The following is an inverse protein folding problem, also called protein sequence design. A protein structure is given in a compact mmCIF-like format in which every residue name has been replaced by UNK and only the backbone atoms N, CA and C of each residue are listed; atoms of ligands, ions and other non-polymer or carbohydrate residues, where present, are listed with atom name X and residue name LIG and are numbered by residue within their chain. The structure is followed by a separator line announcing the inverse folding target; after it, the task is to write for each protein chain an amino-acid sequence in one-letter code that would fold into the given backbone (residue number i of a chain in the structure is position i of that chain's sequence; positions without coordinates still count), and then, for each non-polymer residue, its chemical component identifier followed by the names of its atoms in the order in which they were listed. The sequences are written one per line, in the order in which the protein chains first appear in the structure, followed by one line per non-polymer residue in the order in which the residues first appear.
data_IF_196594961912
#
_entry.id   IF_196594961912
#
_cell.length_a   1.000
_cell.length_b   1.000
_cell.length_c   1.000
_cell.angle_alpha   90.00
_cell.angle_beta   90.00
_cell.angle_gamma   90.00
#
_symmetry.space_group_name_H-M   'P 1'
#
loop_
_entity.id
_entity.type
_entity.pdbx_description
1 polymer ?
#
# COMPACT_ATOMS: atom_id res chain seq x y z
N UNK A 1 33.67 -22.36 13.27
CA UNK A 1 32.73 -21.48 13.06
C UNK A 1 31.03 -22.54 12.63
N UNK A 2 30.61 -23.01 13.87
CA UNK A 2 29.36 -22.92 14.79
C UNK A 2 28.30 -22.53 14.42
N UNK A 3 27.63 -23.92 14.37
CA UNK A 3 26.03 -24.06 13.92
C UNK A 3 25.49 -23.36 15.04
N UNK A 4 25.81 -23.40 16.33
CA UNK A 4 24.85 -22.85 17.54
C UNK A 4 25.24 -21.05 16.54
N UNK A 5 25.83 -20.61 16.00
CA UNK A 5 25.77 -19.19 15.70
C UNK A 5 24.80 -18.98 14.74
N UNK A 6 24.59 -20.47 13.64
CA UNK A 6 23.37 -20.29 12.94
C UNK A 6 22.04 -20.68 13.07
N UNK A 7 21.70 -20.91 14.15
CA UNK A 7 20.47 -21.23 14.49
C UNK A 7 20.21 -20.33 15.53
N UNK A 8 21.31 -19.06 15.96
CA UNK A 8 20.61 -17.98 16.59
C UNK A 8 19.88 -16.93 15.83
N UNK A 9 21.03 -17.15 14.24
CA UNK A 9 20.36 -16.01 13.09
C UNK A 9 19.05 -16.58 12.72
N UNK A 10 18.68 -17.55 12.60
CA UNK A 10 17.41 -17.91 11.88
C UNK A 10 16.38 -17.61 13.32
N UNK A 11 16.79 -17.95 14.23
CA UNK A 11 15.79 -17.74 15.70
C UNK A 11 15.01 -16.50 15.08
N UNK A 12 15.84 -15.54 15.35
CA UNK A 12 16.06 -13.69 15.18
C UNK A 12 15.19 -13.46 13.66
N UNK A 13 16.00 -14.11 12.99
CA UNK A 13 14.88 -13.99 11.52
C UNK A 13 13.91 -13.89 11.63
N UNK A 14 13.36 -15.15 11.90
CA UNK A 14 11.98 -15.82 12.19
C UNK A 14 11.09 -14.98 13.06
N UNK A 15 11.76 -14.62 14.17
CA UNK A 15 10.68 -13.86 15.46
C UNK A 15 10.77 -12.03 14.05
N UNK A 16 11.48 -11.67 13.95
CA UNK A 16 11.43 -10.36 13.08
C UNK A 16 9.93 -10.23 12.14
N UNK A 17 9.87 -11.67 11.31
CA UNK A 17 8.93 -11.80 10.68
C UNK A 17 7.43 -12.07 11.23
N UNK A 18 7.61 -12.92 12.04
CA UNK A 18 6.43 -13.06 12.68
C UNK A 18 5.78 -11.87 13.48
N UNK A 19 6.92 -11.20 14.23
CA UNK A 19 6.64 -9.99 14.41
C UNK A 19 5.91 -8.61 14.74
N UNK A 20 6.66 -8.47 12.41
CA UNK A 20 5.97 -7.93 11.56
C UNK A 20 4.63 -7.74 11.13
N UNK A 21 4.91 -9.35 10.76
CA UNK A 21 3.27 -9.80 10.45
C UNK A 21 2.27 -9.30 10.92
N UNK A 22 2.28 -9.85 12.34
CA UNK A 22 1.27 -9.60 13.27
C UNK A 22 1.54 -7.78 13.34
N UNK A 23 2.09 -6.60 13.16
CA UNK A 23 2.05 -5.91 13.61
C UNK A 23 0.95 -5.45 12.09
N UNK A 24 1.33 -5.85 11.09
CA UNK A 24 0.58 -5.32 9.76
C UNK A 24 -0.65 -5.95 9.86
N UNK A 25 -1.10 -7.41 10.58
CA UNK A 25 -2.22 -7.92 10.45
C UNK A 25 -3.15 -7.32 11.71
N UNK A 26 -2.51 -6.92 13.01
CA UNK A 26 -3.12 -5.74 13.60
C UNK A 26 -3.76 -4.23 12.89
N UNK A 27 -2.90 -3.68 12.45
CA UNK A 27 -3.08 -2.08 12.37
C UNK A 27 -4.15 -2.31 10.86
N UNK A 28 -3.28 -3.19 9.79
CA UNK A 28 -4.10 -3.53 8.82
C UNK A 28 -5.96 -3.66 9.05
N UNK A 29 -5.62 -4.98 9.74
CA UNK A 29 -7.51 -5.15 10.01
C UNK A 29 -8.25 -4.07 10.54
N UNK A 30 -7.75 -3.41 11.45
CA UNK A 30 -8.63 -2.57 12.63
C UNK A 30 -8.78 -1.45 11.51
N UNK A 31 -7.72 -0.70 10.69
CA UNK A 31 -7.99 0.07 9.96
C UNK A 31 -9.06 0.10 8.35
N UNK A 32 -8.54 -1.13 7.83
CA UNK A 32 -9.49 -1.64 6.83
C UNK A 32 -10.82 -2.45 7.05
N UNK A 33 -10.82 -2.50 8.19
CA UNK A 33 -12.09 -2.62 8.69
C UNK A 33 -13.27 -1.78 9.04
N UNK A 34 -12.43 -0.72 9.85
CA UNK A 34 -13.00 0.24 10.18
C UNK A 34 -13.42 1.61 8.58
N UNK A 35 -12.68 1.18 7.88
CA UNK A 35 -12.91 1.78 6.29
C UNK A 35 -13.57 1.84 5.89
N UNK A 36 -13.57 -0.04 5.72
CA UNK A 36 -14.80 -0.83 4.81
C UNK A 36 -16.78 -0.33 5.75
N UNK A 37 -16.29 -0.28 6.72
CA UNK A 37 -17.57 -0.25 7.80
C UNK A 37 -18.50 1.45 7.57
N UNK A 38 -17.24 2.11 7.43
CA UNK A 38 -17.50 3.49 7.03
C UNK A 38 -18.13 3.96 5.56
N UNK A 39 -17.69 3.00 4.60
CA UNK A 39 -17.97 3.08 3.34
C UNK A 39 -19.17 2.57 2.87
N UNK A 40 -19.35 1.44 3.41
CA UNK A 40 -21.14 1.03 3.31
C UNK A 40 -21.65 1.51 4.03
N UNK A 41 -21.59 1.63 5.59
CA UNK A 41 -22.86 2.26 5.98
C UNK A 41 -23.03 3.54 6.73
N UNK A 42 -22.32 4.69 6.48
CA UNK A 42 -22.10 5.61 7.08
C UNK A 42 -22.26 7.30 5.54
N UNK A 43 -23.00 6.19 4.62
CA UNK A 43 -23.61 6.83 3.52
C UNK A 43 -23.29 8.43 3.14
N UNK A 44 -21.96 8.72 3.42
CA UNK A 44 -21.81 10.60 3.65
C UNK A 44 -20.87 10.77 2.20
N UNK A 45 -20.43 9.94 1.84
CA UNK A 45 -19.17 9.79 0.87
C UNK A 45 -19.31 9.28 -0.37
N UNK A 46 -20.16 8.99 -1.29
CA UNK A 46 -20.16 8.55 -2.64
C UNK A 46 -20.08 8.84 -3.80
N UNK A 47 -18.44 9.39 -3.61
CA UNK A 47 -17.71 9.53 -4.63
C UNK A 47 -17.82 8.40 -5.65
N UNK A 48 -17.28 8.42 -6.85
CA UNK A 48 -16.35 7.35 -7.66
C UNK A 48 -15.12 6.89 -7.14
N UNK A 49 -14.40 7.82 -6.79
CA UNK A 49 -13.26 6.65 -6.08
C UNK A 49 -14.03 5.62 -4.92
N UNK A 50 -14.44 6.06 -3.93
CA UNK A 50 -15.15 5.42 -2.78
C UNK A 50 -15.14 3.88 -3.39
N UNK A 51 -15.75 3.40 -4.42
CA UNK A 51 -16.01 2.36 -5.56
C UNK A 51 -14.23 1.71 -5.36
N UNK A 52 -13.29 2.48 -5.97
CA UNK A 52 -12.25 1.52 -5.76
C UNK A 52 -11.58 1.39 -4.16
N UNK A 53 -11.94 2.37 -3.62
CA UNK A 53 -11.85 2.11 -1.93
C UNK A 53 -11.85 1.66 -1.30
N UNK A 54 -13.67 0.72 -1.59
CA UNK A 54 -13.75 -0.36 -1.27
C UNK A 54 -13.54 -1.45 -1.38
N UNK A 55 -12.99 -1.52 -3.06
CA UNK A 55 -12.59 -2.71 -3.22
C UNK A 55 -10.78 -2.85 -3.25
N UNK A 56 -10.39 -1.99 -2.81
CA UNK A 56 -8.71 -2.20 -2.16
C UNK A 56 -9.03 -2.53 -0.68
N UNK A 57 -9.84 -2.13 0.39
CA UNK A 57 -9.63 -2.24 1.63
C UNK A 57 -10.41 -3.90 1.66
N UNK A 58 -10.90 -4.57 0.70
CA UNK A 58 -11.82 -5.84 0.73
C UNK A 58 -10.77 -7.10 0.26
N UNK A 59 -9.88 -6.03 -1.06
CA UNK A 59 -8.19 -6.85 -1.29
C UNK A 59 -7.44 -7.10 -0.20
N UNK A 60 -7.06 -5.84 0.42
CA UNK A 60 -6.44 -5.76 2.28
C UNK A 60 -6.83 -6.61 3.12
N UNK A 61 -8.27 -6.86 3.10
CA UNK A 61 -9.05 -7.92 4.21
C UNK A 61 -8.95 -8.98 4.02
N UNK A 62 -8.88 -9.78 2.46
CA UNK A 62 -8.24 -11.01 2.26
C UNK A 62 -6.67 -11.15 2.71
N UNK A 63 -6.09 -10.13 1.93
CA UNK A 63 -4.39 -10.47 2.37
C UNK A 63 -4.50 -10.16 4.32
N UNK A 64 -4.73 -9.93 5.05
CA UNK A 64 -4.78 -9.84 6.03
C UNK A 64 -5.47 -10.88 6.71
N UNK A 65 -6.68 -12.27 6.17
CA UNK A 65 -7.09 -13.37 6.75
C UNK A 65 -6.19 -13.90 6.25
N UNK A 66 -5.49 -14.01 5.49
CA UNK A 66 -4.29 -15.26 5.11
C UNK A 66 -2.75 -15.09 6.05
N UNK A 67 -2.83 -13.92 7.00
CA UNK A 67 -1.41 -13.69 7.70
C UNK A 67 -1.38 -14.40 9.15
N UNK A 68 -2.28 -14.47 9.59
CA UNK A 68 -2.03 -15.57 10.34
C UNK A 68 -1.53 -16.79 10.27
N UNK A 69 -1.19 -17.60 9.24
CA UNK A 69 -0.92 -18.85 8.29
C UNK A 69 1.02 -18.51 8.55
N UNK A 70 1.04 -17.23 7.75
CA UNK A 70 2.09 -16.88 7.79
C UNK A 70 3.20 -16.58 10.03
N UNK A 71 2.16 -15.98 10.38
CA UNK A 71 2.43 -15.60 11.83
C UNK A 71 2.63 -17.14 12.55
N UNK A 72 2.09 -18.12 11.91
CA UNK A 72 1.88 -19.06 12.80
C UNK A 72 3.22 -20.56 12.36
N UNK A 73 3.48 -19.99 10.95
CA UNK A 73 4.60 -20.70 10.22
C UNK A 73 5.71 -19.99 10.77
N UNK A 74 6.01 -18.65 10.99
CA UNK A 74 7.84 -18.18 11.21
C UNK A 74 7.50 -18.33 12.95
N UNK A 75 6.26 -18.27 13.96
CA UNK A 75 6.69 -18.35 15.12
C UNK A 75 6.65 -19.69 15.33
N UNK A 76 6.07 -20.99 15.29
CA UNK A 76 6.41 -21.97 15.79
C UNK A 76 6.74 -23.31 14.79
N UNK A 77 7.23 -22.82 13.46
CA UNK A 77 7.59 -23.88 12.00
C UNK A 77 6.69 -25.28 12.31
N UNK A 78 5.37 -24.90 12.10
CA UNK A 78 4.39 -26.06 11.90
C UNK A 78 4.60 -26.65 10.98
N UNK A 79 4.43 -27.87 10.60
CA UNK A 79 4.04 -28.75 9.20
C UNK A 79 2.72 -28.68 8.61
N UNK A 80 2.51 -27.56 7.50
CA UNK A 80 1.01 -27.04 6.84
C UNK A 80 1.17 -27.62 5.70
N UNK A 81 0.02 -28.13 5.32
CA UNK A 81 -0.39 -28.82 3.99
C UNK A 81 0.09 -27.94 3.24
N UNK A 82 0.68 -28.42 1.84
CA UNK A 82 0.72 -27.68 0.86
C UNK A 82 -0.09 -26.71 -0.03
N UNK A 83 -1.16 -27.11 0.08
CA UNK A 83 -2.34 -26.45 -0.39
C UNK A 83 -2.65 -25.04 0.57
N UNK A 84 -2.33 -25.33 1.98
CA UNK A 84 -2.88 -23.99 2.79
C UNK A 84 -1.58 -23.14 2.40
N UNK A 85 -0.11 -23.18 2.02
CA UNK A 85 1.10 -22.41 1.90
C UNK A 85 0.75 -21.72 0.58
N UNK A 86 -0.07 -23.05 -0.67
CA UNK A 86 -0.15 -22.17 -1.71
C UNK A 86 -1.86 -21.15 -1.77
N UNK A 87 -2.83 -21.51 -1.11
CA UNK A 87 -3.60 -20.66 -1.00
C UNK A 87 -3.01 -19.29 -0.58
N UNK A 88 -2.17 -19.41 0.80
CA UNK A 88 -1.82 -18.22 1.28
C UNK A 88 -0.86 -17.36 0.02
N UNK A 89 -0.83 -17.98 -0.42
CA UNK A 89 0.62 -17.16 -1.37
C UNK A 89 -0.48 -16.95 -2.79
N UNK A 90 -1.04 -17.54 -3.02
CA UNK A 90 -2.26 -17.15 -4.25
C UNK A 90 -2.77 -15.59 -3.35
N UNK A 91 -3.83 -15.86 -2.60
CA UNK A 91 -3.78 -14.40 -1.79
C UNK A 91 -3.32 -13.15 -1.44
N UNK A 92 -2.23 -13.40 -1.20
CA UNK A 92 -1.20 -12.17 -1.74
C UNK A 92 -0.94 -12.10 -2.91
N UNK A 93 -0.68 -12.70 -3.70
CA UNK A 93 -0.19 -12.29 -5.57
C UNK A 93 -2.15 -11.63 -5.83
N UNK A 94 -3.05 -12.25 -5.76
CA UNK A 94 -4.35 -11.66 -5.51
C UNK A 94 -4.38 -10.04 -4.97
N UNK A 95 -4.13 -9.68 -3.71
CA UNK A 95 -4.13 -8.85 -3.52
C UNK A 95 -2.62 -7.99 -4.31
N UNK A 96 -1.55 -8.38 -4.26
CA UNK A 96 -0.86 -7.49 -4.71
C UNK A 96 -1.08 -6.65 -6.43
N UNK A 97 -1.75 -7.38 -7.05
CA UNK A 97 -1.94 -7.26 -8.17
C UNK A 97 -3.33 -6.34 -8.14
N UNK A 98 -4.14 -6.88 -7.39
CA UNK A 98 -5.55 -6.04 -6.93
C UNK A 98 -5.05 -4.60 -6.56
N UNK A 99 -4.18 -4.37 -5.30
CA UNK A 99 -3.94 -3.32 -5.13
C UNK A 99 -3.03 -2.15 -5.71
N UNK A 100 -2.20 -3.41 -6.73
CA UNK A 100 -1.72 -2.34 -8.01
C UNK A 100 -2.73 -1.70 -9.00
N UNK A 101 -3.56 -2.36 -9.43
CA UNK A 101 -4.49 -1.51 -10.36
C UNK A 101 -5.48 -1.14 -9.67
N UNK A 102 -6.01 -1.41 -8.22
CA UNK A 102 -7.03 -0.52 -8.07
C UNK A 102 -6.59 1.13 -7.56
N UNK A 103 -4.93 1.37 -6.96
CA UNK A 103 -4.18 2.26 -6.66
C UNK A 103 -4.12 3.44 -8.23
N UNK A 104 -4.16 2.57 -9.04
CA UNK A 104 -3.59 2.93 -10.12
C UNK A 104 -4.96 4.28 -11.00
N UNK A 105 -6.34 2.98 -10.76
CA UNK A 105 -7.77 3.69 -11.28
C UNK A 105 -8.18 4.83 -10.19
N UNK A 106 -7.75 4.47 -9.29
CA UNK A 106 -7.76 5.93 -7.88
C UNK A 106 -6.67 7.08 -8.51
N UNK A 107 -5.70 6.68 -8.78
CA UNK A 107 -5.21 8.18 -9.35
C UNK A 107 -5.37 8.66 -10.84
N UNK A 108 -5.74 7.62 -11.52
CA UNK A 108 -6.47 8.01 -12.81
C UNK A 108 -8.00 8.82 -12.61
N UNK A 109 -8.83 7.93 -11.78
CA UNK A 109 -9.82 8.96 -11.28
C UNK A 109 -9.38 10.41 -10.79
N UNK A 110 -8.66 10.00 -10.37
CA UNK A 110 -8.76 11.73 -9.40
C UNK A 110 -8.01 12.66 -10.65
N UNK A 111 -6.81 12.28 -11.19
CA UNK A 111 -6.57 13.28 -12.63
C UNK A 111 -7.91 13.53 -13.05
N UNK A 112 -8.68 12.19 -13.95
CA UNK A 112 -10.16 12.66 -14.79
C UNK A 112 -10.86 13.47 -14.41
N UNK A 113 -11.17 13.61 -12.61
CA UNK A 113 -11.89 14.47 -12.37
C UNK A 113 -11.47 16.15 -11.96
N UNK A 114 -9.89 15.83 -12.11
CA UNK A 114 -9.87 17.61 -11.55
C UNK A 114 -9.24 18.26 -13.34
N UNK A 115 -8.40 17.45 -14.13
CA UNK A 115 -8.16 17.68 -15.27
C UNK A 115 -9.26 18.08 -16.49
N UNK A 116 -10.32 17.16 -15.92
CA UNK A 116 -11.08 17.26 -17.24
C UNK A 116 -12.46 16.85 -16.40
N UNK A 117 -13.19 18.02 -15.42
CA UNK A 117 -14.18 17.72 -14.62
C UNK A 117 -15.67 17.75 -15.94
N UNK A 118 -15.50 18.70 -17.08
CA UNK A 118 -17.09 18.86 -18.15
C UNK A 118 -16.69 18.05 -18.90
N UNK A 119 -15.70 17.12 -19.39
CA UNK A 119 -15.71 16.05 -20.18
C UNK A 119 -16.61 14.48 -20.09
N UNK A 120 -17.86 14.66 -21.40
CA UNK A 120 -18.47 13.77 -21.24
C UNK A 120 -17.79 12.28 -21.52
N UNK A 121 -17.02 12.17 -21.83
CA UNK A 121 -16.00 11.02 -21.97
C UNK A 121 -15.47 10.31 -20.52
N UNK A 122 -14.88 11.86 -19.60
CA UNK A 122 -14.20 11.55 -18.40
C UNK A 122 -15.08 11.29 -17.67
N UNK A 123 -16.58 11.48 -17.58
CA UNK A 123 -17.52 11.43 -16.42
C UNK A 123 -18.07 9.83 -17.31
N UNK A 124 -18.11 9.22 -18.49
CA UNK A 124 -18.82 8.08 -18.91
C UNK A 124 -17.94 6.81 -18.38
N UNK A 125 -16.40 7.08 -18.28
CA UNK A 125 -15.56 6.39 -17.84
C UNK A 125 -15.50 5.99 -16.35
N UNK A 126 -15.79 7.48 -15.49
CA UNK A 126 -15.80 7.48 -13.85
C UNK A 126 -17.24 6.85 -13.49
N UNK A 127 -18.49 6.55 -14.50
CA UNK A 127 -19.29 5.93 -13.91
C UNK A 127 -19.32 4.51 -14.10
N UNK A 128 -18.21 3.62 -14.90
CA UNK A 128 -18.39 2.42 -15.22
C UNK A 128 -17.14 1.50 -14.04
N UNK A 129 -16.59 2.42 -12.77
CA UNK A 129 -15.71 2.11 -11.54
C UNK A 129 -16.25 0.81 -11.35
N UNK A 130 -17.30 0.33 -10.82
CA UNK A 130 -17.99 -1.10 -10.52
C UNK A 130 -17.19 -2.12 -11.58
N UNK A 131 -17.68 -1.71 -12.85
CA UNK A 131 -17.29 -3.00 -14.34
C UNK A 131 -16.00 -2.87 -14.31
N UNK A 132 -15.17 -1.90 -13.82
CA UNK A 132 -13.50 -1.73 -13.97
C UNK A 132 -13.22 -2.48 -12.86
N UNK A 133 -13.70 -2.41 -11.35
CA UNK A 133 -13.63 -3.30 -10.50
C UNK A 133 -13.36 -4.56 -10.72
N UNK A 134 -14.95 -4.89 -10.95
CA UNK A 134 -15.01 -6.28 -11.66
C UNK A 134 -14.01 -7.18 -12.46
N UNK A 135 -13.43 -6.30 -13.33
CA UNK A 135 -12.54 -6.54 -14.34
C UNK A 135 -10.43 -6.66 -13.90
N UNK A 136 -10.46 -6.37 -12.35
CA UNK A 136 -9.57 -6.40 -11.85
C UNK A 136 -10.05 -7.28 -11.00
N UNK A 137 -10.98 -7.81 -10.57
CA UNK A 137 -10.50 -8.98 -10.07
C UNK A 137 -11.03 -10.05 -10.78
N UNK A 138 -11.15 -10.42 -11.95
CA UNK A 138 -11.05 -11.16 -12.85
C UNK A 138 -9.62 -11.34 -13.17
N UNK A 139 -8.97 -10.36 -13.25
CA UNK A 139 -7.80 -9.95 -14.28
C UNK A 139 -6.38 -10.53 -13.01
N UNK A 140 -7.00 -10.05 -11.63
CA UNK A 140 -6.13 -10.50 -10.89
C UNK A 140 -6.34 -11.79 -9.91
N UNK A 141 -7.38 -12.51 -10.10
CA UNK A 141 -7.46 -14.15 -10.17
C UNK A 141 -7.19 -14.99 -11.09
N UNK A 142 -8.04 -14.51 -12.12
CA UNK A 142 -7.54 -15.27 -13.69
C UNK A 142 -5.82 -15.17 -14.13
N UNK A 143 -5.27 -14.14 -13.90
CA UNK A 143 -3.58 -13.92 -13.86
C UNK A 143 -2.81 -14.47 -13.03
N UNK A 144 -3.35 -14.75 -11.38
CA UNK A 144 -2.64 -15.45 -10.58
C UNK A 144 -2.55 -17.28 -10.58
N UNK A 145 -3.81 -17.37 -10.45
CA UNK A 145 -3.86 -18.64 -10.32
C UNK A 145 -3.80 -19.84 -11.15
N UNK A 146 -3.43 -19.94 -12.77
CA UNK A 146 -2.54 -20.64 -13.70
C UNK A 146 -0.81 -20.46 -12.75
N UNK A 147 -0.51 -19.41 -12.51
CA UNK A 147 0.65 -19.43 -12.10
C UNK A 147 1.23 -20.24 -11.45
N UNK A 148 0.21 -20.65 -10.07
CA UNK A 148 0.77 -21.49 -9.28
C UNK A 148 0.15 -22.78 -9.67
N UNK A 149 -0.70 -23.39 -10.64
CA UNK A 149 -0.78 -24.41 -11.29
C UNK A 149 0.31 -25.07 -12.24
N UNK A 150 0.67 -24.05 -13.09
CA UNK A 150 1.85 -24.32 -13.97
C UNK A 150 3.00 -24.87 -13.42
N UNK A 151 3.13 -25.92 -13.35
CA UNK A 151 4.76 -26.73 -13.33
C UNK A 151 4.64 -27.79 -12.46
N UNK A 152 4.01 -28.32 -11.70
CA UNK A 152 3.79 -29.48 -10.10
C UNK A 152 4.14 -30.39 -10.71
N UNK A 153 5.46 -30.58 -10.54
CA UNK A 153 6.14 -32.23 -10.28
C UNK A 153 5.96 -32.71 -8.92
N UNK A 154 5.11 -33.67 -8.85
CA UNK A 154 4.98 -34.31 -7.33
C UNK A 154 5.89 -34.60 -6.70
N UNK A 155 6.28 -33.55 -5.89
CA UNK A 155 7.26 -33.86 -4.74
C UNK A 155 6.68 -33.45 -3.50
N UNK A 156 5.83 -34.83 -3.05
CA UNK A 156 5.79 -34.52 -1.98
C UNK A 156 6.90 -34.87 -0.88
N UNK A 157 6.52 -33.56 0.54
CA UNK A 157 7.54 -33.17 1.44
C UNK A 157 8.89 -32.07 1.41
N UNK A 158 7.73 -31.03 1.21
CA UNK A 158 9.13 -29.60 1.76
C UNK A 158 7.83 -29.19 3.02
N UNK A 159 8.31 -29.35 4.21
CA UNK A 159 8.31 -28.64 5.35
C UNK A 159 8.73 -27.79 5.72
N UNK A 160 8.90 -26.86 4.40
CA UNK A 160 9.33 -25.37 4.53
C UNK A 160 8.30 -24.65 3.38
N UNK A 161 7.08 -24.03 4.06
CA UNK A 161 6.16 -23.28 3.00
C UNK A 161 6.61 -22.06 2.67
N UNK A 162 7.16 -20.92 3.79
CA UNK A 162 7.48 -19.81 3.18
C UNK A 162 9.05 -19.22 3.02
N UNK A 163 9.95 -20.39 3.28
CA UNK A 163 11.59 -19.71 2.73
C UNK A 163 12.04 -20.15 1.53
N UNK A 164 11.06 -20.60 0.67
CA UNK A 164 11.54 -20.64 -0.94
C UNK A 164 11.13 -19.60 -2.04
N UNK A 165 11.15 -19.24 -2.68
CA UNK A 165 10.24 -18.86 -3.96
C UNK A 165 9.40 -20.05 -4.43
N UNK A 166 8.23 -19.67 -5.54
CA UNK A 166 6.94 -20.55 -5.97
C UNK A 166 8.03 -20.07 -7.23
N UNK A 167 8.19 -21.82 -8.23
CA UNK A 167 8.46 -21.75 -9.41
C UNK A 167 8.36 -21.15 -10.70
N UNK A 168 7.35 -20.12 -10.46
CA UNK A 168 6.79 -18.77 -11.47
C UNK A 168 7.55 -18.07 -11.62
N UNK A 169 8.39 -17.64 -10.10
CA UNK A 169 9.45 -16.76 -9.83
C UNK A 169 10.80 -17.03 -11.34
N UNK A 170 10.85 -18.39 -11.38
CA UNK A 170 12.13 -18.42 -12.17
C UNK A 170 11.80 -19.08 -13.68
N UNK A 171 10.11 -18.98 -13.66
CA UNK A 171 10.01 -18.95 -15.04
C UNK A 171 10.44 -17.68 -15.98
N UNK A 172 11.07 -17.63 -17.06
CA UNK A 172 11.22 -16.06 -17.68
C UNK A 172 9.83 -15.77 -18.32
N UNK A 173 8.61 -16.71 -19.31
CA UNK A 173 7.60 -15.86 -19.52
C UNK A 173 7.01 -15.70 -18.62
N UNK A 174 6.69 -16.08 -17.49
CA UNK A 174 5.73 -15.95 -16.33
C UNK A 174 5.90 -14.25 -15.70
N UNK A 175 7.70 -14.24 -15.26
CA UNK A 175 8.31 -13.48 -15.10
C UNK A 175 8.31 -12.64 -15.57
N UNK A 176 8.65 -12.46 -16.83
CA UNK A 176 8.80 -11.21 -17.78
C UNK A 176 7.37 -10.61 -17.50
N UNK A 177 6.11 -11.38 -18.32
CA UNK A 177 4.95 -10.91 -17.87
C UNK A 177 4.81 -10.20 -16.84
N UNK A 178 4.87 -10.78 -15.70
CA UNK A 178 4.71 -10.26 -14.55
C UNK A 178 5.16 -8.83 -14.18
N UNK A 179 6.80 -8.40 -14.93
CA UNK A 179 7.37 -7.04 -14.83
C UNK A 179 6.91 -6.22 -15.47
N UNK A 180 6.63 -6.90 -16.91
CA UNK A 180 6.13 -5.70 -18.07
C UNK A 180 4.23 -5.57 -17.61
N UNK A 181 3.82 -6.23 -16.84
CA UNK A 181 2.64 -5.67 -16.40
C UNK A 181 2.39 -4.51 -15.27
N UNK A 182 3.33 -4.58 -14.36
CA UNK A 182 3.91 -3.67 -13.33
C UNK A 182 4.30 -2.34 -13.93
N UNK A 183 5.15 -2.87 -14.91
CA UNK A 183 5.77 -1.50 -16.03
C UNK A 183 4.54 -0.63 -16.41
N UNK A 184 3.75 -1.10 -17.23
CA UNK A 184 2.43 -0.51 -17.93
C UNK A 184 1.78 0.35 -16.73
N UNK A 185 1.68 -0.39 -15.81
CA UNK A 185 0.88 -0.02 -14.24
C UNK A 185 1.41 1.37 -13.54
N UNK A 186 2.66 1.19 -14.08
CA UNK A 186 3.69 1.99 -13.04
C UNK A 186 4.04 3.50 -14.12
N UNK A 187 3.90 3.15 -15.40
CA UNK A 187 3.65 4.41 -16.47
C UNK A 187 2.76 4.83 -16.18
N UNK A 188 1.42 4.25 -16.37
CA UNK A 188 -0.16 4.91 -15.86
C UNK A 188 0.02 5.91 -15.24
N UNK A 189 0.31 4.72 -13.98
CA UNK A 189 0.42 6.11 -12.39
C UNK A 189 0.58 7.08 -12.32
N UNK A 190 2.76 6.92 -12.80
CA UNK A 190 3.40 8.38 -12.85
C UNK A 190 2.26 9.22 -13.56
N UNK A 191 2.24 8.73 -14.97
CA UNK A 191 1.52 9.90 -16.02
C UNK A 191 0.42 10.44 -15.60
N UNK A 192 -0.34 9.97 -15.05
CA UNK A 192 -1.34 10.42 -13.96
C UNK A 192 -1.37 11.00 -12.63
N UNK A 193 -0.54 10.93 -12.02
CA UNK A 193 0.14 11.59 -10.97
C UNK A 193 1.00 12.91 -10.98
N UNK A 194 1.64 12.87 -11.86
CA UNK A 194 2.59 14.15 -12.79
C UNK A 194 1.66 15.29 -13.49
N UNK A 195 0.72 14.61 -14.25
CA UNK A 195 0.07 15.35 -14.97
C UNK A 195 -1.19 16.47 -13.67
N UNK A 196 -1.31 15.61 -12.45
CA UNK A 196 -2.05 16.02 -11.91
C UNK A 196 -1.04 17.22 -10.89
N UNK A 197 -0.34 17.03 -10.42
CA UNK A 197 0.55 17.39 -9.48
C UNK A 197 1.51 18.95 -10.43
N UNK A 198 1.19 18.85 -11.68
CA UNK A 198 1.16 19.73 -12.72
C UNK A 198 0.76 20.93 -12.46
N UNK A 199 -0.60 20.44 -12.84
CA UNK A 199 -1.66 21.32 -12.38
C UNK A 199 -2.12 21.96 -11.14
N UNK A 200 -2.01 21.30 -10.16
CA UNK A 200 -1.94 22.00 -8.86
C UNK A 200 -0.53 22.70 -8.57
N UNK A 201 0.67 22.95 -9.30
CA UNK A 201 1.39 23.64 -9.12
C UNK A 201 1.25 24.98 -9.64
N UNK A 202 -0.11 24.96 -10.84
CA UNK A 202 -0.15 25.81 -11.48
C UNK A 202 -1.29 26.93 -10.88
N UNK A 203 -2.42 26.41 -10.08
CA UNK A 203 -3.28 26.74 -9.80
C UNK A 203 -3.50 27.45 -8.27
N UNK A 204 -2.39 27.84 -8.22
CA UNK A 204 -2.13 28.36 -6.40
C UNK A 204 -2.50 30.10 -6.22
N UNK A 205 -4.22 29.98 -6.19
CA UNK A 205 -4.14 31.07 -6.06
C UNK A 205 -6.03 31.96 -4.90
N UNK A 206 -6.73 30.68 -4.55
CA UNK A 206 -7.45 31.23 -3.41
C UNK A 206 -7.55 29.86 -2.55
N UNK A 207 -7.85 30.61 -1.11
CA UNK A 207 -7.32 29.68 0.06
C UNK A 207 -8.22 29.30 0.47
N UNK A 208 -9.19 28.96 0.20
CA UNK A 208 -10.43 27.77 0.23
C UNK A 208 -10.18 26.93 -0.86
N UNK A 209 -9.68 26.85 -1.65
CA UNK A 209 -8.83 25.47 -2.69
C UNK A 209 -7.86 25.39 -2.65
N UNK A 210 -6.90 25.84 -1.40
CA UNK A 210 -5.65 25.59 -1.83
C UNK A 210 -5.82 24.31 -0.66
N UNK A 211 -6.74 24.48 0.48
CA UNK A 211 -6.77 23.28 1.79
C UNK A 211 -7.73 21.95 0.83
N UNK A 212 -8.09 21.67 -0.12
CA UNK A 212 -8.64 20.61 -1.25
C UNK A 212 -8.02 20.40 -1.98
N UNK A 213 -7.17 21.47 -2.29
CA UNK A 213 -5.75 21.07 -3.49
C UNK A 213 -4.50 20.22 -2.30
N UNK A 214 -4.59 20.97 -1.15
CA UNK A 214 -3.20 19.91 -0.21
C UNK A 214 -3.52 18.59 -0.29
N UNK A 215 -5.30 18.27 0.68
CA UNK A 215 -5.58 16.72 1.02
C UNK A 215 -5.35 16.28 -0.25
N UNK A 216 -5.68 16.30 -1.88
CA UNK A 216 -5.45 15.93 -3.16
C UNK A 216 -4.05 15.63 -3.40
N UNK A 217 -3.21 16.73 -3.52
CA UNK A 217 -1.65 16.34 -3.87
C UNK A 217 -1.21 15.51 -2.83
N UNK A 218 -1.79 15.46 -1.03
CA UNK A 218 -1.25 14.64 0.07
C UNK A 218 -1.65 12.63 -0.34
N UNK A 219 -2.46 12.88 -0.91
CA UNK A 219 -3.27 11.45 -1.45
C UNK A 219 -2.43 10.76 -2.48
N UNK A 220 -2.41 12.13 -3.37
CA UNK A 220 -1.72 11.50 -4.60
C UNK A 220 -0.05 10.74 -4.01
N UNK A 221 0.55 12.13 -3.74
CA UNK A 221 1.88 11.63 -3.28
C UNK A 221 1.73 9.96 -2.30
N UNK A 222 1.05 10.24 -1.21
CA UNK A 222 0.62 8.64 -0.99
C UNK A 222 0.35 7.56 -1.53
N UNK A 223 -0.61 7.82 -2.09
CA UNK A 223 -0.41 6.56 -3.19
C UNK A 223 1.01 6.02 -3.93
N UNK A 224 1.42 7.24 -4.73
CA UNK A 224 2.82 7.15 -5.25
C UNK A 224 3.59 6.16 -4.47
N UNK A 225 3.74 7.04 -3.12
CA UNK A 225 4.90 6.44 -2.10
C UNK A 225 4.56 4.73 -1.93
N UNK A 226 2.80 4.70 -1.72
CA UNK A 226 2.81 3.13 -1.36
C UNK A 226 3.26 2.13 -2.38
N UNK A 227 2.80 2.32 -3.80
CA UNK A 227 3.40 1.91 -5.24
C UNK A 227 4.69 1.46 -5.72
N UNK A 228 5.08 2.58 -5.44
CA UNK A 228 6.65 3.01 -5.43
C UNK A 228 7.57 1.54 -3.97
N UNK A 229 6.86 2.07 -2.73
CA UNK A 229 7.12 1.63 -1.81
C UNK A 229 7.44 -0.03 -1.65
N UNK A 230 6.19 -0.59 -2.00
CA UNK A 230 5.09 -2.09 -1.80
C UNK A 230 5.95 -2.63 -2.78
N UNK A 231 5.63 -2.15 -4.02
CA UNK A 231 5.88 -3.45 -5.16
C UNK A 231 6.75 -3.44 -5.98
N UNK A 232 7.68 -2.01 -5.84
CA UNK A 232 8.91 -2.00 -6.83
C UNK A 232 9.50 -3.07 -6.57
N UNK A 233 10.02 -3.09 -5.07
CA UNK A 233 10.84 -4.33 -4.90
C UNK A 233 10.57 -5.35 -5.23
N UNK A 234 9.70 -5.63 -5.38
CA UNK A 234 9.41 -7.21 -5.66
C UNK A 234 9.41 -7.30 -6.85
N UNK A 235 9.26 -6.96 -7.58
CA UNK A 235 9.44 -6.71 -9.37
C UNK A 235 10.86 -6.58 -9.60
N UNK A 236 11.44 -6.06 -9.00
CA UNK A 236 12.92 -5.51 -9.15
C UNK A 236 13.79 -6.80 -8.60
N UNK A 237 13.39 -7.87 -7.68
CA UNK A 237 13.84 -9.07 -7.04
C UNK A 237 13.13 -9.98 -8.38
N UNK A 238 12.31 -9.87 -8.53
CA UNK A 238 11.47 -10.95 -9.86
C UNK A 238 12.51 -10.75 -10.67
N UNK A 239 12.44 -9.33 -11.31
CA UNK A 239 13.85 -9.59 -12.91
C UNK A 239 15.27 -10.18 -12.22
N UNK A 240 15.63 -9.66 -11.08
CA UNK A 240 17.03 -10.53 -10.42
C UNK A 240 16.82 -12.29 -10.53
N UNK A 241 15.77 -12.86 -10.60
CA UNK A 241 15.76 -14.01 -10.69
C UNK A 241 16.03 -14.77 -12.30
N UNK A 242 16.02 -13.59 -13.30
CA UNK A 242 16.03 -14.16 -14.44
C UNK A 242 17.80 -13.65 -14.76
N UNK A 243 18.22 -13.28 -13.96
CA UNK A 243 19.62 -13.12 -14.15
C UNK A 243 20.90 -14.57 -13.50
N UNK A 244 21.21 -15.20 -14.53
CA UNK A 244 21.99 -16.56 -13.92
C UNK A 244 23.06 -16.80 -12.97
N UNK A 245 23.90 -15.53 -12.96
CA UNK A 245 24.99 -14.99 -12.73
C UNK A 245 24.78 -14.98 -11.23
N UNK A 246 23.76 -14.16 -10.41
CA UNK A 246 23.22 -13.84 -9.43
C UNK A 246 23.29 -14.92 -8.30
N UNK A 247 23.54 -14.86 -6.67
CA UNK A 247 23.39 -15.95 -6.05
C UNK A 247 21.75 -16.25 -5.47
N UNK A 248 21.39 -17.35 -5.52
CA UNK A 248 20.12 -17.91 -5.40
C UNK A 248 20.08 -17.66 -4.14
N UNK A 249 21.17 -17.68 -2.86
CA UNK A 249 20.33 -17.85 -1.35
C UNK A 249 20.06 -16.48 -0.81
N UNK A 250 20.75 -15.31 -1.68
CA UNK A 250 20.86 -13.76 -1.44
C UNK A 250 19.48 -13.41 -1.82
N UNK A 251 18.93 -14.16 -3.41
CA UNK A 251 17.88 -14.07 -3.87
C UNK A 251 16.44 -14.23 -3.22
N UNK A 252 16.49 -15.75 -2.25
CA UNK A 252 15.57 -16.43 -1.73
C UNK A 252 15.54 -15.37 0.01
N UNK A 253 16.14 -14.83 0.30
CA UNK A 253 16.08 -13.99 1.01
C UNK A 253 16.01 -12.56 1.18
N UNK A 254 16.45 -12.28 0.14
CA UNK A 254 15.69 -10.71 -0.38
C UNK A 254 14.29 -10.89 -0.82
N UNK A 255 13.92 -11.93 -1.50
CA UNK A 255 12.53 -12.10 -1.94
C UNK A 255 11.67 -12.26 -0.97
N UNK A 256 11.92 -12.78 0.43
CA UNK A 256 11.13 -13.03 1.90
C UNK A 256 11.05 -11.77 2.30
N UNK A 257 12.30 -10.54 1.96
CA UNK A 257 12.08 -9.36 2.61
C UNK A 257 10.73 -8.22 1.72
N UNK A 258 11.09 -8.41 0.01
CA UNK A 258 10.55 -8.03 -0.55
C UNK A 258 8.62 -8.39 -0.40
N UNK A 259 8.73 -9.74 -0.01
CA UNK A 259 7.54 -10.11 0.14
C UNK A 259 6.86 -9.25 1.60
N UNK A 260 7.33 -9.31 2.06
CA UNK A 260 6.85 -8.66 3.71
C UNK A 260 6.71 -7.08 3.12
N UNK A 261 7.78 -6.67 2.87
CA UNK A 261 7.45 -5.21 2.42
C UNK A 261 6.42 -4.69 1.88
N UNK A 262 5.77 -5.96 0.19
CA UNK A 262 4.93 -5.65 -0.26
C UNK A 262 3.23 -6.13 0.63
N UNK A 263 3.86 -6.63 1.82
CA UNK A 263 2.38 -7.07 2.74
C UNK A 263 2.31 -5.08 3.53
N UNK A 264 3.11 -4.57 3.47
CA UNK A 264 2.85 -3.31 4.66
C UNK A 264 1.68 -2.33 3.50
N UNK A 265 1.54 -2.64 2.50
CA UNK A 265 0.58 -2.09 1.71
C UNK A 265 -1.07 -1.93 2.41
N UNK A 266 -1.05 -2.97 2.63
CA UNK A 266 -2.95 -3.07 3.85
C UNK A 266 -2.39 -2.56 4.85
N UNK A 267 -1.40 -1.78 5.03
CA UNK A 267 -1.75 -1.38 6.52
C UNK A 267 -1.08 0.54 6.46
N UNK A 268 -1.16 0.50 4.88
CA UNK A 268 -0.54 2.05 4.15
C UNK A 268 -1.78 2.69 3.71
N UNK A 269 -2.77 1.81 2.76
CA UNK A 269 -3.46 2.44 2.53
C UNK A 269 -4.70 3.26 3.18
N UNK A 270 -5.03 2.79 4.09
CA UNK A 270 -5.97 3.59 5.35
C UNK A 270 -5.78 4.75 5.40
N UNK A 271 -4.11 5.56 4.90
CA UNK A 271 -3.96 6.70 4.56
C UNK A 271 -4.46 7.43 3.54
N UNK A 272 -4.27 6.60 2.37
CA UNK A 272 -5.04 7.21 1.23
C UNK A 272 -6.73 7.32 1.48
N UNK A 273 -7.07 6.31 2.28
CA UNK A 273 -8.50 6.81 2.92
C UNK A 273 -8.89 8.04 4.14
N UNK A 274 -7.73 8.25 4.42
CA UNK A 274 -7.98 9.56 5.75
C UNK A 274 -7.68 11.14 4.79
N UNK A 275 -6.89 10.63 3.56
CA UNK A 275 -6.52 12.02 2.79
C UNK A 275 -7.93 12.21 1.90
N UNK A 276 -8.76 11.61 1.77
CA UNK A 276 -10.35 11.70 0.95
C UNK A 276 -11.28 11.77 1.79
N UNK A 277 -11.55 10.81 2.92
CA UNK A 277 -12.70 10.68 3.37
C UNK A 277 -12.72 11.59 4.93
N UNK A 278 -13.45 12.51 4.97
CA UNK A 278 -13.56 13.60 6.13
C UNK A 278 -13.81 12.85 7.54
N UNK A 279 -14.87 12.10 7.16
CA UNK A 279 -15.62 10.94 8.46
C UNK A 279 -14.48 9.81 9.39
N UNK A 280 -13.82 9.61 7.72
CA UNK A 280 -12.53 8.54 8.58
C UNK A 280 -11.61 9.28 9.60
N UNK A 281 -11.57 10.28 8.60
CA UNK A 281 -10.57 11.39 9.93
C UNK A 281 -11.15 11.33 11.15
N UNK A 282 -12.28 11.74 10.88
CA UNK A 282 -12.76 11.89 12.47
C UNK A 282 -13.10 11.09 13.65
N UNK A 283 -13.45 9.51 12.96
CA UNK A 283 -12.98 8.54 13.35
C UNK A 283 -11.79 7.87 13.77
N UNK A 284 -11.00 8.55 13.02
CA UNK A 284 -9.28 7.86 13.25
C UNK A 284 -8.82 9.31 13.23
N UNK A 285 -8.92 10.04 14.61
CA UNK A 285 -8.02 10.93 14.42
C UNK A 285 -6.13 11.13 14.47
N UNK A 286 -5.73 10.89 13.30
CA UNK A 286 -4.15 11.34 13.62
C UNK A 286 -3.40 12.00 14.32
N UNK A 287 -4.28 13.21 14.49
CA UNK A 287 -3.84 14.60 15.01
C UNK A 287 -2.83 14.27 16.76
N UNK A 288 -3.49 13.36 17.58
CA UNK A 288 -2.58 13.47 18.10
C UNK A 288 -1.02 12.97 18.64
N UNK A 289 -0.76 12.13 16.81
CA UNK A 289 0.96 11.65 17.02
C UNK A 289 1.18 12.28 16.26
N UNK A 290 0.67 13.39 15.66
CA UNK A 290 1.28 14.79 14.88
C UNK A 290 1.97 15.40 15.06
N UNK A 291 1.14 16.25 16.74
CA UNK A 291 1.18 16.95 17.53
C UNK A 291 2.30 16.96 18.27
N UNK A 292 2.23 15.91 18.94
CA UNK A 292 3.78 15.88 19.69
C UNK A 292 4.97 16.00 19.25
N UNK A 293 5.28 16.07 17.41
CA UNK A 293 6.39 16.05 17.23
C UNK A 293 6.83 17.69 17.19
N UNK A 294 5.59 18.51 16.67
CA UNK A 294 5.68 19.60 16.80
C UNK A 294 5.97 20.87 17.77
N UNK A 295 5.59 20.10 18.83
CA UNK A 295 5.54 20.44 20.14
C UNK A 295 7.26 20.37 20.90
N UNK A 296 7.95 19.63 20.06
CA UNK A 296 8.93 19.20 20.40
C UNK A 296 10.23 20.20 19.56
N UNK A 297 9.94 20.81 18.64
CA UNK A 297 10.43 21.64 18.02
C UNK A 297 10.49 23.09 18.75
N UNK A 298 9.44 23.63 19.03
CA UNK A 298 9.22 24.95 19.23
C UNK A 298 9.64 24.84 20.49
N UNK A 299 9.99 24.14 21.33
CA UNK A 299 10.21 24.33 23.10
C UNK A 299 11.51 24.24 23.00
N UNK A 300 12.48 24.42 21.69
CA UNK A 300 14.32 24.57 21.77
C UNK A 300 14.28 25.87 21.21
N UNK A 301 13.52 26.69 21.14
CA UNK A 301 13.53 27.87 19.76
C UNK A 301 12.62 29.07 21.20
N UNK A 302 12.54 28.65 22.05
CA UNK A 302 11.56 30.12 23.04
C UNK A 302 12.44 30.74 23.95
N UNK A 303 13.75 30.41 24.22
CA UNK A 303 14.52 30.83 25.47
C UNK A 303 15.68 32.35 24.63
N UNK A 304 15.05 33.26 24.59
CA UNK A 304 15.82 34.64 24.67
C UNK A 304 14.84 35.57 23.92
N UNK A 305 14.10 36.10 24.75
CA UNK A 305 14.38 37.82 25.46
C UNK A 305 13.49 38.63 26.36
N UNK A 306 13.68 39.18 27.58
CA UNK A 306 13.27 39.87 28.08
C UNK A 306 12.24 41.10 28.02
N UNK A 307 10.93 41.68 28.82
CA UNK A 307 9.97 42.16 28.22
C UNK A 307 10.91 43.54 28.62
N UNK A 308 10.23 44.79 27.48
CA UNK A 308 10.33 46.30 27.98
C UNK A 308 9.04 46.66 28.30
N UNK A 309 8.31 47.38 29.15
CA UNK A 309 6.74 48.09 29.59
C UNK A 309 6.17 49.05 28.53
N UNK A 310 5.32 48.72 28.57
CA UNK A 310 4.23 50.39 27.14
C UNK A 310 3.51 51.00 28.37
N UNK A 311 4.01 52.45 28.63
CA UNK A 311 3.25 53.58 29.05
C UNK A 311 3.23 54.87 28.60
N UNK A 312 2.32 55.47 28.45
CA UNK A 312 0.99 55.63 27.42
C UNK A 312 0.95 57.45 26.52
N UNK A 313 -0.14 56.83 25.98
CA UNK A 313 -0.64 58.12 25.25
C UNK A 313 -1.51 58.92 25.50
N UNK A 314 -1.06 60.44 25.89
CA UNK A 314 -2.76 61.25 26.44
C UNK A 314 -3.57 61.61 25.16
N UNK A 315 -4.45 62.13 25.67
CA UNK A 315 -5.71 62.26 24.76
C UNK A 315 -5.83 63.42 23.93
N UNK A 316 -7.03 63.68 22.85
CA UNK A 316 -6.75 64.73 21.87
C UNK A 316 -8.03 66.19 22.38
N UNK A 317 -7.17 67.03 21.62
CA UNK A 317 -7.60 68.60 21.70
C UNK A 317 -7.80 69.38 20.81
N UNK A 318 -8.43 69.71 20.05
CA UNK A 318 -8.59 70.77 18.60
C UNK A 318 -7.60 71.03 17.72
#
# INVERSE_FOLDING_TARGET
MDSSNCHNCTRVQNLFFASSYSLIFMIGLLLNSTALYIFIFRDVVRSITTVYMKNLAICDLLLLASMPLRIYYYGWHPELSQITCEVAGLLLLVNMYGSIFLLTCISADRWMAVCFPLSSWSQAIRQQAKYICVGIWTLSIVGTIPTYFVGKKTKISSTLCFDGHPEYITNPGISSTMVLCYAITLAVMVASSSSLLHVFHQSVSVEMELINISKIRLMVVTNVAIFLGCFLPYHLTVLCYLVPWLNATHLDQAYRYVLLLSCVNAALDPLVYYFTTETFRRQVPLEPFLRTRASQCDYVEGIRLPDQPLEAQPPPAS
#
